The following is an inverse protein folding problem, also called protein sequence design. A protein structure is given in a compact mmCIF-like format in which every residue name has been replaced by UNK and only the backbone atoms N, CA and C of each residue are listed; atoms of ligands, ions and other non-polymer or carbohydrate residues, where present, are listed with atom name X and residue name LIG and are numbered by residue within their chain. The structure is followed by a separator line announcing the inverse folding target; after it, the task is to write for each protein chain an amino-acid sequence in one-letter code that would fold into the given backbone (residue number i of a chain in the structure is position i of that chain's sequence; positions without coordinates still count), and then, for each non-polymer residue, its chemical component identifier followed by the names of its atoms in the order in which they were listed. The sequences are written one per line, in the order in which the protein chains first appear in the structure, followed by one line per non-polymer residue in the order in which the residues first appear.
data_IF_502667185482
#
_entry.id   IF_502667185482
#
_cell.length_a   1.000
_cell.length_b   1.000
_cell.length_c   1.000
_cell.angle_alpha   90.00
_cell.angle_beta   90.00
_cell.angle_gamma   90.00
#
_symmetry.space_group_name_H-M   'P 1'
#
loop_
_entity.id
_entity.type
_entity.pdbx_description
1 polymer ?
#
# COMPACT_ATOMS: atom_id res chain seq x y z
N UNK A 1 23.99 22.99 -3.96
CA UNK A 1 22.80 23.23 -4.05
C UNK A 1 22.75 21.40 -4.53
N UNK A 2 21.91 20.62 -3.94
CA UNK A 2 22.11 19.31 -4.21
C UNK A 2 20.69 19.25 -5.18
N UNK A 3 20.76 18.80 -6.47
CA UNK A 3 19.76 18.22 -7.46
C UNK A 3 18.77 17.83 -6.36
N UNK A 4 17.58 17.84 -7.04
CA UNK A 4 15.77 17.19 -6.83
C UNK A 4 16.17 16.19 -6.96
N UNK A 5 16.03 15.10 -5.76
CA UNK A 5 15.91 13.75 -6.13
C UNK A 5 14.88 13.33 -6.69
N UNK A 6 14.68 13.21 -7.52
CA UNK A 6 13.42 12.68 -8.18
C UNK A 6 12.80 11.70 -7.81
N UNK A 7 11.54 11.10 -7.61
CA UNK A 7 11.20 10.10 -7.42
C UNK A 7 10.48 9.04 -8.97
N UNK A 8 10.74 7.96 -8.28
CA UNK A 8 10.28 6.72 -9.29
C UNK A 8 9.59 5.44 -8.63
N UNK A 9 8.53 4.75 -9.38
CA UNK A 9 7.98 3.64 -9.21
C UNK A 9 8.01 2.63 -9.17
N UNK A 10 8.09 1.68 -7.87
CA UNK A 10 8.79 0.49 -8.05
C UNK A 10 7.26 -0.73 -8.93
N UNK A 11 6.30 0.10 -9.06
CA UNK A 11 5.61 -1.17 -9.79
C UNK A 11 5.84 -2.17 -10.75
N UNK A 12 6.65 -2.12 -11.86
CA UNK A 12 7.51 -2.65 -11.98
C UNK A 12 8.62 -3.85 -11.43
N UNK A 13 8.34 -3.55 -10.45
CA UNK A 13 9.11 -4.26 -9.35
C UNK A 13 8.49 -5.34 -8.64
N UNK A 14 7.53 -5.13 -8.69
CA UNK A 14 6.19 -5.82 -7.87
C UNK A 14 6.10 -7.23 -8.87
N UNK A 15 6.42 -8.50 -8.53
CA UNK A 15 6.09 -9.74 -9.34
C UNK A 15 4.86 -10.48 -8.47
N UNK A 16 4.64 -9.88 -7.19
CA UNK A 16 3.22 -10.94 -6.28
C UNK A 16 2.88 -9.52 -5.42
N UNK A 17 1.51 -9.82 -5.69
CA UNK A 17 0.82 -9.23 -4.10
C UNK A 17 -0.53 -9.74 -4.09
N UNK A 18 -0.55 -9.64 -3.24
CA UNK A 18 -1.47 -10.44 -2.04
C UNK A 18 -2.40 -9.53 -1.35
N UNK A 19 -3.78 -9.48 -0.68
CA UNK A 19 -4.72 -8.99 -0.61
C UNK A 19 -5.66 -9.69 0.52
N UNK A 20 -6.08 -8.92 1.89
CA UNK A 20 -6.22 -9.93 2.99
C UNK A 20 -7.85 -10.52 2.42
N UNK A 21 -8.32 -9.75 1.40
CA UNK A 21 -10.13 -10.30 0.95
C UNK A 21 -10.23 -9.29 -0.13
N UNK A 22 -11.25 -9.54 -1.07
CA UNK A 22 -11.85 -8.80 -1.79
C UNK A 22 -13.59 -9.30 -1.39
N UNK A 23 -14.13 -7.78 -1.73
CA UNK A 23 -15.58 -7.74 -1.95
C UNK A 23 -16.62 -8.87 -2.67
N UNK A 24 -17.09 -9.49 -1.16
CA UNK A 24 -18.03 -10.78 -2.21
C UNK A 24 -17.14 -12.22 -2.75
N UNK A 25 -16.08 -11.97 -2.72
CA UNK A 25 -14.80 -12.48 -4.21
C UNK A 25 -14.69 -12.46 -5.28
N UNK A 26 -15.23 -11.12 -5.78
CA UNK A 26 -15.33 -10.52 -6.94
C UNK A 26 -14.36 -9.96 -7.16
N UNK A 27 -13.39 -10.69 -7.45
CA UNK A 27 -12.02 -10.85 -8.36
C UNK A 27 -11.66 -9.58 -9.40
N UNK A 28 -13.15 -9.74 -10.42
CA UNK A 28 -13.04 -9.15 -11.32
C UNK A 28 -13.55 -7.69 -11.58
N UNK A 29 -14.11 -7.31 -10.33
CA UNK A 29 -14.92 -6.28 -10.32
C UNK A 29 -14.03 -5.31 -9.39
N UNK A 30 -13.45 -6.13 -8.12
CA UNK A 30 -12.86 -5.44 -7.04
C UNK A 30 -11.23 -6.11 -6.84
N UNK A 31 -11.01 -6.69 -7.10
CA UNK A 31 -9.35 -7.24 -7.17
C UNK A 31 -8.33 -6.47 -7.34
N UNK A 32 -7.05 -7.23 -6.66
CA UNK A 32 -5.99 -6.47 -6.19
C UNK A 32 -4.67 -5.78 -7.57
N UNK A 33 -5.31 -5.93 -8.57
CA UNK A 33 -4.79 -5.75 -9.63
C UNK A 33 -5.03 -3.98 -10.12
N UNK A 34 -6.31 -3.42 -9.87
CA UNK A 34 -6.49 -2.49 -9.50
C UNK A 34 -5.99 -1.70 -8.67
N UNK A 35 -5.28 -2.11 -7.67
CA UNK A 35 -4.46 -0.98 -6.90
C UNK A 35 -3.34 0.03 -7.82
N UNK A 36 -2.88 -0.79 -9.43
CA UNK A 36 -1.75 -0.46 -10.06
C UNK A 36 -2.16 -0.24 -11.62
N UNK A 37 -3.35 -0.06 -12.02
CA UNK A 37 -3.40 -0.21 -13.44
C UNK A 37 -3.66 1.44 -13.72
N UNK A 38 -3.80 2.17 -12.89
CA UNK A 38 -3.59 3.81 -13.73
C UNK A 38 -4.91 3.82 -13.73
N UNK A 39 -6.18 3.45 -13.55
CA UNK A 39 -7.54 3.69 -14.13
C UNK A 39 -8.10 3.76 -12.80
N UNK A 40 -8.54 5.14 -12.53
CA UNK A 40 -9.34 5.95 -11.47
C UNK A 40 -10.88 5.46 -11.33
N UNK A 41 -11.75 4.82 -12.05
CA UNK A 41 -12.57 4.06 -11.97
C UNK A 41 -12.79 2.58 -11.69
N UNK A 42 -11.58 2.30 -11.35
CA UNK A 42 -11.37 0.74 -10.44
C UNK A 42 -10.37 0.35 -9.13
N UNK A 43 -11.18 -0.32 -8.61
CA UNK A 43 -10.68 -0.23 -7.00
C UNK A 43 -10.12 -1.88 -6.80
N UNK A 44 -9.27 -2.07 -5.74
CA UNK A 44 -9.43 -3.11 -4.45
C UNK A 44 -10.22 -2.58 -3.76
N UNK A 45 -11.24 -3.37 -3.94
CA UNK A 45 -12.54 -3.11 -2.54
C UNK A 45 -12.28 -4.65 -1.41
N UNK A 46 -11.82 -3.97 -0.21
CA UNK A 46 -12.35 -5.48 0.90
C UNK A 46 -13.00 -5.71 0.64
N UNK A 47 -13.48 -7.27 1.75
CA UNK A 47 -14.65 -7.81 2.15
C UNK A 47 -14.52 -7.17 3.33
N UNK A 48 -15.87 -7.19 4.29
CA UNK A 48 -15.32 -6.59 5.74
C UNK A 48 -14.69 -7.52 6.72
N UNK A 49 -14.32 -6.68 7.62
CA UNK A 49 -13.41 -7.08 8.70
C UNK A 49 -12.48 -6.36 8.73
N UNK A 50 -11.64 -6.96 10.04
CA UNK A 50 -10.59 -5.74 10.19
C UNK A 50 -9.36 -6.88 10.80
N UNK A 51 -8.18 -7.10 11.23
CA UNK A 51 -7.16 -5.95 10.29
C UNK A 51 -7.48 -6.65 8.52
N UNK A 52 -7.55 -4.90 7.66
CA UNK A 52 -7.31 -5.50 6.06
C UNK A 52 -5.94 -5.49 5.61
N UNK A 53 -5.53 -5.67 4.97
CA UNK A 53 -3.69 -5.79 4.53
C UNK A 53 -3.72 -5.88 2.69
N UNK A 54 -2.61 -5.65 2.41
CA UNK A 54 -2.12 -5.36 1.04
C UNK A 54 -0.35 -5.95 1.41
N UNK A 55 -0.28 -7.50 0.87
CA UNK A 55 1.32 -7.37 0.59
C UNK A 55 2.11 -7.27 -0.93
N UNK A 56 2.88 -7.06 -0.54
CA UNK A 56 3.82 -6.91 -2.17
C UNK A 56 5.29 -7.56 -2.21
N UNK A 57 5.76 -8.49 -3.00
CA UNK A 57 7.19 -8.98 -3.16
C UNK A 57 7.58 -8.56 -4.15
N UNK A 58 9.24 -7.67 -4.27
CA UNK A 58 9.63 -7.48 -5.03
C UNK A 58 10.62 -8.15 -5.42
N UNK A 59 10.77 -8.22 -7.02
CA UNK A 59 11.68 -9.08 -7.81
C UNK A 59 12.96 -9.09 -7.38
N UNK A 60 13.92 -7.82 -6.62
CA UNK A 60 14.88 -7.88 -6.20
C UNK A 60 14.78 -6.83 -4.70
N UNK A 61 15.70 -6.54 -4.45
CA UNK A 61 15.95 -5.82 -3.18
C UNK A 61 15.85 -4.53 -3.44
N UNK A 62 14.74 -3.68 -3.35
CA UNK A 62 14.37 -1.97 -3.58
C UNK A 62 14.46 -1.55 -2.14
N UNK A 63 14.89 -0.40 -2.12
CA UNK A 63 15.00 1.10 -1.29
C UNK A 63 13.74 1.85 -1.64
N UNK A 64 12.64 1.59 -0.17
CA UNK A 64 11.66 2.65 -0.65
C UNK A 64 11.42 4.18 0.21
N UNK A 65 10.35 4.99 -0.41
CA UNK A 65 11.16 6.81 -0.04
C UNK A 65 9.62 6.53 0.43
N UNK A 66 8.44 6.25 -0.14
CA UNK A 66 6.88 6.69 0.41
C UNK A 66 6.14 5.42 -0.33
N UNK A 67 5.07 6.12 0.18
CA UNK A 67 4.12 5.61 -0.46
C UNK A 67 2.68 6.50 -0.72
N UNK A 68 2.28 6.94 -1.74
CA UNK A 68 0.99 7.26 -2.15
C UNK A 68 -0.13 6.33 -2.68
N UNK A 69 -1.11 6.89 -1.87
CA UNK A 69 -2.31 5.78 -1.64
C UNK A 69 -3.60 6.85 -2.08
N UNK A 70 -4.71 6.57 -2.69
CA UNK A 70 -6.14 7.01 -3.20
C UNK A 70 -7.18 6.44 -2.58
N UNK A 71 -8.08 6.95 -1.25
CA UNK A 71 -9.04 5.96 -0.89
C UNK A 71 -10.00 6.24 -1.58
N UNK A 72 -11.13 5.76 -1.60
CA UNK A 72 -12.57 6.34 -1.41
C UNK A 72 -13.03 6.79 -0.07
N UNK A 73 -13.60 7.97 0.07
CA UNK A 73 -14.00 8.94 1.29
C UNK A 73 -15.05 7.88 1.73
N UNK A 74 -15.22 7.17 3.32
CA UNK A 74 -16.16 6.62 3.93
C UNK A 74 -15.36 4.83 4.11
N UNK A 75 -14.13 5.13 3.42
CA UNK A 75 -13.78 3.27 3.26
C UNK A 75 -12.08 3.17 3.72
N UNK A 76 -11.67 4.51 4.79
CA UNK A 76 -10.29 5.00 4.62
C UNK A 76 -9.75 4.09 5.70
N UNK A 77 -8.33 3.67 5.88
CA UNK A 77 -7.97 3.21 6.96
C UNK A 77 -7.69 4.28 8.34
N UNK A 78 -7.68 4.23 9.20
CA UNK A 78 -7.98 4.88 10.37
C UNK A 78 -6.48 4.73 11.34
N UNK A 79 -6.12 3.78 11.42
CA UNK A 79 -4.44 3.52 12.30
C UNK A 79 -4.38 2.45 11.49
N UNK A 80 -3.30 2.57 10.69
CA UNK A 80 -2.52 1.93 9.97
C UNK A 80 -0.90 1.65 9.82
N UNK A 81 0.06 1.00 9.69
CA UNK A 81 1.33 0.64 9.52
C UNK A 81 1.57 0.08 8.24
N UNK A 82 2.88 0.29 8.11
CA UNK A 82 3.64 -0.59 6.97
C UNK A 82 4.56 -1.59 7.80
N UNK A 83 4.50 -2.63 7.53
CA UNK A 83 6.14 -3.70 7.40
C UNK A 83 6.67 -4.25 6.69
N UNK A 84 8.06 -4.30 7.01
CA UNK A 84 9.04 -4.40 5.40
C UNK A 84 9.83 -6.12 6.38
N UNK A 85 10.25 -6.59 5.08
CA UNK A 85 10.92 -8.04 5.29
C UNK A 85 12.14 -7.18 4.67
N UNK A 86 13.48 -6.68 5.89
CA UNK A 86 14.58 -6.66 4.92
C UNK A 86 15.52 -7.76 4.32
N UNK A 87 16.29 -7.13 3.37
CA UNK A 87 17.07 -7.95 2.72
C UNK A 87 17.52 -8.89 3.65
N UNK A 88 17.85 -10.27 3.69
CA UNK A 88 18.68 -11.32 4.39
C UNK A 88 17.77 -11.28 5.89
N UNK A 89 16.52 -11.36 6.00
CA UNK A 89 15.93 -11.48 6.93
C UNK A 89 14.54 -12.16 6.51
N UNK A 90 14.04 -12.93 7.18
CA UNK A 90 12.52 -13.81 6.94
C UNK A 90 11.35 -13.15 7.79
N UNK A 91 11.70 -12.51 8.26
CA UNK A 91 10.58 -11.72 8.92
C UNK A 91 9.93 -10.01 8.84
N UNK A 92 8.16 -9.60 9.21
CA UNK A 92 8.08 -8.81 8.76
C UNK A 92 8.31 -7.88 9.98
N UNK A 93 9.07 -6.75 9.82
CA UNK A 93 9.13 -5.94 11.24
C UNK A 93 8.68 -4.29 10.56
N UNK A 94 7.88 -3.84 11.81
CA UNK A 94 6.86 -2.52 11.36
C UNK A 94 8.05 -1.14 11.68
N UNK A 95 7.79 -0.62 10.13
CA UNK A 95 8.83 0.77 9.90
C UNK A 95 8.02 1.81 9.57
N UNK A 96 7.20 2.02 9.62
CA UNK A 96 5.60 3.00 10.04
C UNK A 96 4.51 2.81 10.51
N UNK A 97 3.94 3.95 10.95
CA UNK A 97 2.72 4.11 11.45
C UNK A 97 2.27 5.09 10.94
N UNK A 98 0.96 5.53 10.35
CA UNK A 98 0.57 6.45 9.65
C UNK A 98 -1.06 6.94 9.87
N UNK A 99 -1.57 8.09 9.78
CA UNK A 99 -2.93 8.07 9.61
C UNK A 99 -3.36 8.81 8.73
N UNK A 100 -4.88 7.57 7.62
CA UNK A 100 -5.01 8.39 6.32
C UNK A 100 -6.01 9.35 6.87
N UNK A 101 -6.26 10.56 5.97
CA UNK A 101 -7.40 11.34 6.40
C UNK A 101 -8.52 10.85 5.18
N UNK A 102 -10.01 10.90 6.16
CA UNK A 102 -11.19 9.93 5.07
C UNK A 102 -11.63 11.41 4.27
N UNK A 103 -10.72 11.08 3.00
CA UNK A 103 -11.21 11.70 1.45
C UNK A 103 -10.89 10.72 0.31
N UNK A 104 -11.30 11.07 -0.78
CA UNK A 104 -10.92 10.89 -2.14
C UNK A 104 -9.36 10.78 -2.57
N UNK A 105 -8.92 12.22 -1.96
CA UNK A 105 -7.48 12.51 -2.20
C UNK A 105 -6.22 11.93 -2.30
N UNK A 106 -5.35 11.88 -3.21
CA UNK A 106 -4.21 11.17 -2.74
C UNK A 106 -3.31 11.62 -1.60
N UNK A 107 -2.81 10.67 -0.79
CA UNK A 107 -2.09 11.03 0.26
C UNK A 107 -0.72 10.26 0.19
N UNK A 108 0.17 11.01 0.39
CA UNK A 108 1.93 10.81 0.69
C UNK A 108 2.10 10.37 1.81
N UNK A 109 2.70 9.04 2.19
CA UNK A 109 3.46 9.06 3.80
C UNK A 109 5.03 8.42 3.56
N UNK A 110 5.52 9.32 3.77
CA UNK A 110 7.32 9.13 3.86
C UNK A 110 7.41 8.15 4.95
N UNK A 111 8.29 6.94 4.64
CA UNK A 111 9.01 6.29 4.86
C UNK A 111 10.41 6.80 5.34
N UNK A 112 10.53 6.98 6.49
CA UNK A 112 11.78 7.47 7.31
C UNK A 112 13.35 7.02 7.31
N UNK A 113 13.20 5.74 6.54
CA UNK A 113 14.35 5.45 6.56
C UNK A 113 14.92 4.78 5.10
N UNK A 114 14.98 4.99 4.42
CA UNK A 114 15.87 4.01 2.68
C UNK A 114 16.78 3.63 3.11
N UNK A 115 17.31 3.46 3.85
CA UNK A 115 18.81 2.91 4.17
C UNK A 115 18.56 1.39 3.47
N UNK A 116 17.74 0.98 4.20
CA UNK A 116 17.48 -0.47 3.82
C UNK A 116 16.98 -1.50 2.77
N UNK A 117 17.65 -2.08 1.53
CA UNK A 117 17.07 -2.96 0.78
C UNK A 117 15.75 -4.20 1.61
N UNK A 118 14.94 -4.13 0.76
CA UNK A 118 13.90 -4.66 1.59
C UNK A 118 12.76 -5.44 -0.25
N UNK A 119 12.90 -6.72 0.27
CA UNK A 119 12.23 -7.82 -0.61
C UNK A 119 11.11 -7.72 -0.18
N UNK A 120 10.27 -7.54 0.83
CA UNK A 120 8.79 -7.55 0.62
C UNK A 120 7.89 -5.95 2.00
N UNK A 121 7.31 -5.71 1.31
CA UNK A 121 6.25 -4.79 2.45
C UNK A 121 4.77 -5.62 2.20
N UNK A 122 4.02 -4.91 3.32
CA UNK A 122 2.81 -5.22 3.92
C UNK A 122 2.60 -4.15 4.58
N UNK A 123 1.31 -3.38 3.70
CA UNK A 123 0.75 -2.41 4.52
C UNK A 123 -0.72 -3.09 5.29
N UNK A 124 -0.69 -2.13 6.67
CA UNK A 124 -2.17 -2.69 7.12
C UNK A 124 -2.78 -1.82 7.90
N UNK A 125 -4.29 -1.87 7.70
CA UNK A 125 -5.47 -1.13 8.04
C UNK A 125 -5.89 -1.97 9.28
N UNK A 126 -5.36 -1.47 10.48
CA UNK A 126 -6.23 -1.84 11.42
C UNK A 126 -7.29 -1.97 12.00
N UNK A 127 -8.14 -0.53 11.40
CA UNK A 127 -9.34 -0.28 11.39
C UNK A 127 -9.61 0.79 10.29
N UNK A 128 -10.97 0.69 9.87
CA UNK A 128 -11.73 1.81 8.74
C UNK A 128 -12.41 3.10 9.64
N UNK A 129 -12.55 3.48 9.06
CA UNK A 129 -13.58 5.09 8.73
C UNK A 129 -15.28 3.93 8.55
N UNK A 130 -15.60 2.66 7.54
CA UNK A 130 -16.20 1.76 7.35
C UNK A 130 -16.57 1.01 8.76
N UNK A 131 -17.92 1.19 8.29
CA UNK A 131 -18.53 0.78 10.14
C UNK A 131 -18.24 -0.94 9.88
N UNK A 132 -18.28 -1.60 8.97
CA UNK A 132 -17.81 -3.06 8.51
C UNK A 132 -16.40 -2.98 8.45
N UNK A 133 -15.52 -1.93 8.36
CA UNK A 133 -14.27 -2.27 8.36
C UNK A 133 -13.38 -2.71 7.32
N UNK A 134 -14.47 -2.04 5.89
CA UNK A 134 -14.00 -2.72 4.62
C UNK A 134 -12.66 -1.13 4.08
N UNK A 135 -12.13 -1.35 3.40
CA UNK A 135 -11.09 -0.29 2.53
C UNK A 135 -11.34 -0.95 1.30
N UNK A 136 -10.82 0.77 0.46
CA UNK A 136 -11.30 0.91 -0.86
C UNK A 136 -9.90 1.59 -0.96
N UNK A 137 -9.52 1.35 -1.67
CA UNK A 137 -8.17 1.90 -2.74
C UNK A 137 -8.33 1.83 -4.47
N UNK A 138 -8.32 3.12 -4.65
CA UNK A 138 -8.52 3.16 -6.38
C UNK A 138 -6.94 3.04 -7.28
N UNK A 139 -6.00 3.86 -6.21
CA UNK A 139 -4.44 3.81 -6.23
C UNK A 139 -3.91 3.33 -5.04
N UNK A 140 -2.32 2.32 -5.71
CA UNK A 140 -1.20 2.11 -4.52
C UNK A 140 -0.14 2.56 -5.72
N UNK A 141 0.78 3.58 -5.02
CA UNK A 141 2.00 3.42 -5.63
C UNK A 141 3.33 3.56 -4.47
N UNK A 142 4.42 2.44 -4.80
CA UNK A 142 5.32 2.49 -3.64
C UNK A 142 6.57 3.34 -4.65
N UNK A 143 7.28 4.19 -4.27
CA UNK A 143 8.14 5.07 -4.65
C UNK A 143 9.70 5.06 -3.69
N UNK A 144 10.39 5.25 -4.66
CA UNK A 144 11.68 5.19 -4.31
C UNK A 144 12.27 6.79 -4.76
N UNK A 145 13.54 7.11 -4.07
CA UNK A 145 14.72 7.92 -4.73
C UNK A 145 15.08 7.40 -6.06
N UNK A 146 16.14 8.74 -6.67
CA UNK A 146 16.27 8.29 -7.95
C UNK A 146 17.79 8.45 -7.64
#
# INVERSE_FOLDING_TARGET
MSAPVGLYSLVDKIVRTRVSSVLNKDVKQFGKKYLFDGDEETCWNSDQGSPQWIIVDFSESVSISQLDIQFQGGFVGKTCWVETVQSGQENFNRVLSFHPQDTNKSQVFPLSDTSSSVTSLKIVFDSSTDFFGRITIYKLDILSNS
#
